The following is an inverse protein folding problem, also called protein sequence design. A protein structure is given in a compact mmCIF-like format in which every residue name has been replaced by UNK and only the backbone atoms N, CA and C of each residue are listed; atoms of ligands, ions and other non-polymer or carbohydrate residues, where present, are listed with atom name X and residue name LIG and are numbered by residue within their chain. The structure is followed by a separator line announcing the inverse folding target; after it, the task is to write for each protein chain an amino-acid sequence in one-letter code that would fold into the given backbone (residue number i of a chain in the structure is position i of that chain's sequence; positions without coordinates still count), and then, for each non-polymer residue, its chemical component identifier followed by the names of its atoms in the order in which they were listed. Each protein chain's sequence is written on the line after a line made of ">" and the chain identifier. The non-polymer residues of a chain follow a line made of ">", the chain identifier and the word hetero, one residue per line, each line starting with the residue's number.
data_IF_500014499541
#
_entry.id   IF_500014499541
#
_cell.length_a   1.000
_cell.length_b   1.000
_cell.length_c   1.000
_cell.angle_alpha   90.00
_cell.angle_beta   90.00
_cell.angle_gamma   90.00
#
_symmetry.space_group_name_H-M   'P 1'
#
loop_
_entity.id
_entity.type
_entity.pdbx_description
1 polymer ?
#
# COMPACT_ATOMS: atom_id res chain seq x y z
N UNK A 1 -4.31 -50.50 12.04
CA UNK A 1 -4.21 -49.30 12.86
C UNK A 1 -2.93 -48.59 13.39
N UNK A 2 -1.93 -49.08 13.69
CA UNK A 2 -0.56 -48.67 13.50
C UNK A 2 -0.09 -47.51 12.45
N UNK A 3 -0.14 -48.24 11.49
CA UNK A 3 -0.35 -47.52 10.25
C UNK A 3 -1.13 -45.95 9.67
N UNK A 4 -1.81 -46.51 10.25
CA UNK A 4 -2.98 -45.19 10.60
C UNK A 4 -2.98 -44.55 11.61
N UNK A 5 -2.67 -44.50 12.83
CA UNK A 5 -2.00 -43.43 13.51
C UNK A 5 -0.80 -42.77 13.16
N UNK A 6 0.38 -43.36 12.39
CA UNK A 6 1.34 -42.90 11.54
C UNK A 6 1.05 -42.10 10.98
N UNK A 7 0.33 -42.04 10.09
CA UNK A 7 0.00 -41.46 8.67
C UNK A 7 -1.14 -39.55 9.08
N UNK A 8 -1.93 -39.65 9.85
CA UNK A 8 -2.49 -38.73 10.88
C UNK A 8 -1.60 -38.24 11.73
N UNK A 9 -0.75 -38.61 12.69
CA UNK A 9 0.69 -37.85 13.06
C UNK A 9 1.77 -37.31 11.73
N UNK A 10 1.22 -37.79 10.68
CA UNK A 10 2.08 -37.44 9.47
C UNK A 10 1.55 -35.85 8.86
N UNK A 11 0.31 -35.95 8.60
CA UNK A 11 -0.85 -35.40 8.30
C UNK A 11 -1.12 -33.84 9.41
N UNK A 12 -1.12 -34.48 10.75
CA UNK A 12 -1.25 -33.03 11.92
C UNK A 12 0.02 -32.03 11.48
N UNK A 13 1.65 -33.22 11.48
CA UNK A 13 2.41 -32.22 11.17
C UNK A 13 2.95 -31.25 10.15
N UNK A 14 2.00 -32.28 8.95
CA UNK A 14 1.95 -30.95 8.07
C UNK A 14 1.14 -29.99 7.93
N UNK A 15 0.10 -29.97 8.55
CA UNK A 15 -0.82 -28.67 8.47
C UNK A 15 -0.43 -27.84 9.72
N UNK A 16 0.11 -28.35 10.76
CA UNK A 16 1.28 -27.47 11.60
C UNK A 16 1.78 -26.89 10.66
N UNK A 17 2.46 -26.98 10.10
CA UNK A 17 3.66 -26.08 9.19
C UNK A 17 2.87 -25.51 8.11
N UNK A 18 1.87 -25.92 7.34
CA UNK A 18 0.75 -25.07 6.58
C UNK A 18 0.45 -24.25 7.19
N UNK A 19 -0.02 -24.00 8.31
CA UNK A 19 -0.88 -22.78 9.53
C UNK A 19 0.59 -21.97 9.88
N UNK A 20 1.52 -22.26 9.87
CA UNK A 20 2.78 -21.17 10.22
C UNK A 20 3.11 -20.79 9.32
N UNK A 21 2.86 -21.45 8.08
CA UNK A 21 3.20 -20.94 6.41
C UNK A 21 2.34 -19.85 6.25
N UNK A 22 0.87 -20.08 6.17
CA UNK A 22 -0.05 -19.31 6.20
C UNK A 22 -0.11 -17.86 7.25
N UNK A 23 -0.13 -18.60 8.29
CA UNK A 23 0.56 -16.51 9.13
C UNK A 23 1.34 -16.08 8.46
N UNK A 24 2.92 -16.57 8.22
CA UNK A 24 3.49 -15.84 7.41
C UNK A 24 3.52 -14.93 6.73
N UNK A 25 2.49 -15.78 5.06
CA UNK A 25 2.01 -15.10 4.24
C UNK A 25 1.25 -14.21 4.31
N UNK A 26 0.33 -14.45 5.40
CA UNK A 26 -0.51 -13.09 6.13
C UNK A 26 0.18 -11.89 6.42
N UNK A 27 0.98 -11.95 7.44
CA UNK A 27 1.64 -11.02 8.13
C UNK A 27 2.70 -9.98 6.72
N UNK A 28 3.69 -10.69 5.67
CA UNK A 28 3.81 -9.92 4.32
C UNK A 28 2.94 -9.12 3.38
N UNK A 29 1.54 -9.94 3.12
CA UNK A 29 0.40 -9.66 2.30
C UNK A 29 0.28 -8.00 3.09
N UNK A 30 -0.21 -8.31 4.45
CA UNK A 30 -0.54 -7.07 5.19
C UNK A 30 0.68 -6.05 5.23
N UNK A 31 1.80 -6.23 5.65
CA UNK A 31 2.82 -5.21 5.20
C UNK A 31 2.74 -4.44 3.75
N UNK A 32 3.02 -5.45 2.88
CA UNK A 32 2.89 -5.16 1.40
C UNK A 32 1.27 -4.12 1.17
N UNK A 33 0.05 -4.49 1.28
CA UNK A 33 -0.68 -3.48 1.57
C UNK A 33 -0.70 -2.26 1.89
N UNK A 34 -0.20 -2.27 2.88
CA UNK A 34 -0.07 -0.87 4.05
C UNK A 34 1.32 -0.07 3.27
N UNK A 35 2.58 -0.39 2.57
CA UNK A 35 3.10 0.04 1.44
C UNK A 35 2.47 0.56 0.37
N UNK A 36 1.75 -0.36 -0.54
CA UNK A 36 1.33 0.20 -1.28
C UNK A 36 -0.03 1.40 -0.76
N UNK A 37 -0.92 1.17 -0.20
CA UNK A 37 -1.75 2.22 0.50
C UNK A 37 -0.67 3.83 0.65
N UNK A 38 0.43 3.64 1.36
CA UNK A 38 1.18 5.03 1.29
C UNK A 38 1.89 5.10 0.05
N UNK A 39 2.15 4.38 -1.07
CA UNK A 39 2.38 5.01 -2.24
C UNK A 39 1.60 5.79 -2.85
N UNK A 40 0.30 4.95 -2.77
CA UNK A 40 -0.98 5.75 -3.34
C UNK A 40 -1.15 7.16 -2.92
N UNK A 41 -0.91 6.91 -1.98
CA UNK A 41 -1.63 8.68 -1.02
C UNK A 41 -0.50 9.37 -1.37
N UNK A 42 1.06 9.00 -1.73
CA UNK A 42 2.18 10.42 -2.28
C UNK A 42 1.89 10.10 -3.83
N UNK A 43 1.43 9.63 -4.48
CA UNK A 43 1.32 9.86 -5.60
C UNK A 43 0.26 10.80 -5.81
N UNK A 44 -1.19 10.47 -5.19
CA UNK A 44 -1.88 11.51 -5.23
C UNK A 44 -1.44 13.21 -4.91
N UNK A 45 -0.72 13.05 -3.71
CA UNK A 45 -0.09 14.43 -3.41
C UNK A 45 0.71 15.23 -4.06
N UNK A 46 1.77 13.75 -5.27
CA UNK A 46 2.30 14.41 -6.25
C UNK A 46 1.44 15.13 -7.67
N UNK A 47 0.32 14.13 -7.90
CA UNK A 47 -0.58 14.75 -8.82
C UNK A 47 -1.02 15.85 -8.44
N UNK A 48 -1.79 16.30 -7.25
CA UNK A 48 -2.41 17.46 -6.65
C UNK A 48 -0.88 18.38 -7.06
N UNK A 49 0.01 18.09 -6.34
CA UNK A 49 1.42 19.24 -6.46
C UNK A 49 1.75 19.92 -7.94
N UNK A 50 1.65 18.84 -8.48
CA UNK A 50 1.81 19.00 -10.27
C UNK A 50 0.52 19.82 -11.02
N UNK A 51 -0.70 19.78 -10.62
CA UNK A 51 -2.05 20.30 -10.98
C UNK A 51 -2.02 22.24 -10.41
N UNK A 52 -1.48 21.80 -9.08
CA UNK A 52 -1.10 23.12 -8.85
C UNK A 52 -0.30 23.94 -9.43
N UNK A 53 0.93 23.43 -9.69
CA UNK A 53 2.13 24.46 -10.46
C UNK A 53 1.59 24.23 -12.13
N UNK A 54 1.02 23.54 -12.68
CA UNK A 54 0.36 23.75 -13.65
C UNK A 54 -0.54 24.99 -13.65
N UNK A 55 -1.36 24.97 -12.57
CA UNK A 55 -2.32 26.30 -12.47
C UNK A 55 -1.33 27.72 -12.49
N UNK A 56 -0.50 27.65 -11.60
CA UNK A 56 0.69 28.99 -11.79
C UNK A 56 1.13 29.65 -12.76
N UNK A 57 1.61 27.76 -13.59
CA UNK A 57 2.55 28.74 -15.09
C UNK A 57 1.48 29.14 -16.33
N UNK A 58 -0.20 28.43 -16.06
CA UNK A 58 -1.23 29.20 -17.19
C UNK A 58 -2.37 29.96 -16.27
N UNK A 59 -1.76 30.70 -15.09
CA UNK A 59 -2.25 32.12 -14.59
C UNK A 59 -2.04 33.00 -15.67
N UNK A 60 -3.96 33.25 -15.72
CA UNK A 60 -3.76 34.45 -16.66
C UNK A 60 -3.20 36.01 -16.27
N UNK A 61 -2.12 36.57 -16.90
CA UNK A 61 -2.03 37.65 -16.46
C UNK A 61 -2.82 38.69 -16.18
N UNK A 62 -3.83 38.91 -16.99
CA UNK A 62 -5.16 39.35 -16.30
C UNK A 62 -5.95 39.71 -15.24
N UNK A 63 -5.66 38.20 -14.19
CA UNK A 63 -6.29 38.12 -13.31
C UNK A 63 -5.45 38.17 -11.54
N UNK A 64 -4.21 38.97 -11.86
CA UNK A 64 -3.21 39.57 -11.37
C UNK A 64 -3.84 40.74 -10.21
N UNK A 65 -3.93 40.81 -8.82
CA UNK A 65 -4.37 42.07 -8.61
C UNK A 65 -3.51 43.16 -8.48
N UNK A 66 -4.09 44.76 -8.94
CA UNK A 66 -3.43 45.64 -8.88
C UNK A 66 -2.32 45.81 -7.89
N UNK A 67 -0.64 45.94 -7.91
CA UNK A 67 -0.05 46.43 -7.02
C UNK A 67 -0.04 46.97 -5.72
N UNK A 68 0.61 46.86 -4.67
CA UNK A 68 -0.29 47.74 -3.32
C UNK A 68 0.57 49.04 -3.91
N UNK A 69 -0.41 50.00 -4.06
CA UNK A 69 0.60 51.78 -3.75
C UNK A 69 0.88 51.90 -2.58
N UNK A 70 2.30 51.74 -2.17
CA UNK A 70 3.13 52.62 -1.14
C UNK A 70 3.51 54.01 -0.89
#
# INVERSE_FOLDING_TARGET
>A
MHELVERIVELEMRVAFQDDTMQRLNAVITDQNLRIEQLERRLELMLTDLKSLRGLLYADPAQEPPPPHY
#
